data_IF_529595534340
#
_entry.id   IF_529595534340
#
_cell.length_a   1.000
_cell.length_b   1.000
_cell.length_c   1.000
_cell.angle_alpha   90.00
_cell.angle_beta   90.00
_cell.angle_gamma   90.00
#
_symmetry.space_group_name_H-M   'P 1'
#
loop_
_entity.id
_entity.type
_entity.pdbx_description
1 polymer ?
#
# COMPACT_ATOMS: atom_id res chain seq x y z
N UNK A 1 -12.23 2.14 6.10
CA UNK A 1 -11.19 1.20 6.21
C UNK A 1 -11.60 0.16 7.32
N UNK A 2 -11.51 -1.15 6.78
CA UNK A 2 -11.99 -2.30 7.71
C UNK A 2 -11.04 -2.55 8.61
N UNK A 3 -11.16 -3.12 10.57
CA UNK A 3 -9.87 -3.73 10.66
C UNK A 3 -10.42 -5.11 10.78
N UNK A 4 -9.21 -5.51 10.25
CA UNK A 4 -8.61 -7.23 10.10
C UNK A 4 -8.01 -7.16 11.49
N UNK A 5 -8.48 -9.11 11.98
CA UNK A 5 -8.21 -10.14 12.93
C UNK A 5 -6.66 -9.86 12.78
N UNK A 6 -6.02 -9.60 11.81
CA UNK A 6 -4.73 -9.42 11.67
C UNK A 6 -4.07 -8.51 12.44
N UNK A 7 -3.15 -8.55 13.56
CA UNK A 7 -2.56 -7.24 14.13
C UNK A 7 -1.51 -6.47 13.37
N UNK A 8 -0.85 -7.29 12.69
CA UNK A 8 0.26 -6.95 11.56
C UNK A 8 0.02 -6.40 10.15
N UNK A 9 -1.44 -6.93 9.77
CA UNK A 9 -1.50 -6.68 8.61
C UNK A 9 -3.03 -5.49 8.03
N UNK A 10 -3.73 -5.22 9.67
CA UNK A 10 -4.83 -4.80 9.96
C UNK A 10 -4.15 -3.10 9.20
N UNK A 11 -4.92 -2.54 8.58
CA UNK A 11 -5.43 -1.19 7.60
C UNK A 11 -5.51 -0.01 8.99
N UNK A 12 -6.80 -0.20 9.91
CA UNK A 12 -6.82 0.36 10.97
C UNK A 12 -5.89 0.71 11.68
N UNK A 13 -4.86 -0.49 12.06
CA UNK A 13 -3.68 0.19 13.19
C UNK A 13 -2.36 0.60 12.45
N UNK A 14 -2.01 0.34 10.85
CA UNK A 14 -1.40 0.81 10.00
C UNK A 14 -1.85 2.57 10.35
N UNK A 15 -3.02 2.94 10.23
CA UNK A 15 -3.31 4.45 10.23
C UNK A 15 -3.23 4.77 11.48
N UNK A 16 -3.09 4.20 12.20
CA UNK A 16 -3.36 4.56 13.71
C UNK A 16 -1.50 4.99 14.39
N UNK A 17 -0.94 4.33 13.31
CA UNK A 17 0.68 4.09 13.92
C UNK A 17 0.86 5.67 12.67
N UNK A 18 0.68 5.83 11.45
CA UNK A 18 1.08 6.74 10.98
C UNK A 18 0.57 8.57 11.02
N UNK A 19 -0.24 8.41 12.02
CA UNK A 19 -1.73 9.45 12.85
C UNK A 19 -0.60 9.70 14.31
N UNK A 20 -0.12 8.93 14.59
CA UNK A 20 0.94 8.89 16.16
C UNK A 20 2.20 9.49 15.55
N UNK A 21 2.82 8.87 14.34
CA UNK A 21 4.09 9.67 13.81
C UNK A 21 3.79 10.82 13.34
N UNK A 22 2.81 10.96 12.82
CA UNK A 22 2.66 12.75 12.26
C UNK A 22 2.39 13.62 14.00
N UNK A 23 1.92 13.13 14.90
CA UNK A 23 1.79 13.35 16.23
C UNK A 23 3.26 14.04 16.77
N UNK A 24 3.70 13.04 16.79
CA UNK A 24 5.44 12.62 17.18
C UNK A 24 6.26 14.02 16.82
N UNK A 25 6.33 14.19 14.83
CA UNK A 25 6.87 14.61 14.43
C UNK A 25 6.56 16.59 14.17
N UNK A 26 5.73 16.53 15.01
CA UNK A 26 4.43 17.81 15.00
C UNK A 26 4.53 18.07 13.66
N UNK A 27 3.65 17.11 12.57
CA UNK A 27 3.48 17.39 11.38
C UNK A 27 1.29 17.69 11.06
N UNK A 28 0.76 17.53 12.18
CA UNK A 28 -0.55 17.14 12.39
C UNK A 28 -1.61 18.14 11.39
N UNK A 29 -0.79 19.05 10.97
CA UNK A 29 -1.39 20.06 9.95
C UNK A 29 -0.95 20.21 8.54
N UNK A 30 -0.40 18.72 8.13
CA UNK A 30 0.29 18.72 6.98
C UNK A 30 -1.09 17.94 6.06
N UNK A 31 -1.27 18.57 4.96
CA UNK A 31 -2.28 18.31 3.90
C UNK A 31 -2.47 16.63 3.21
N UNK A 32 -1.32 16.37 3.57
CA UNK A 32 -1.57 15.15 2.63
C UNK A 32 -1.32 13.75 4.12
N UNK A 33 -2.05 12.82 4.22
CA UNK A 33 -2.07 11.92 5.19
C UNK A 33 -0.44 11.64 5.76
N UNK A 34 0.86 11.13 4.55
CA UNK A 34 2.18 10.43 4.62
C UNK A 34 2.69 12.15 4.87
N UNK A 35 2.55 12.87 4.95
CA UNK A 35 3.39 14.23 4.65
C UNK A 35 3.90 14.70 3.23
N UNK A 36 5.25 14.76 3.34
CA UNK A 36 5.59 15.12 1.98
C UNK A 36 6.92 14.41 1.56
N UNK A 37 6.21 13.16 1.78
CA UNK A 37 7.59 11.84 1.64
C UNK A 37 7.92 11.51 0.14
N UNK A 38 8.75 11.78 -0.46
CA UNK A 38 9.15 11.04 -1.54
C UNK A 38 9.40 9.78 -1.82
N UNK A 39 9.16 9.48 -3.36
CA UNK A 39 9.13 8.18 -3.49
C UNK A 39 10.66 7.60 -3.19
N UNK A 40 11.73 8.51 -3.55
CA UNK A 40 13.08 7.88 -3.03
C UNK A 40 13.46 7.68 -1.20
N UNK A 41 12.53 8.12 -0.65
CA UNK A 41 12.78 8.10 0.63
C UNK A 41 11.30 6.87 1.40
N UNK A 42 10.88 6.79 0.31
CA UNK A 42 10.30 5.60 0.54
C UNK A 42 10.48 4.64 0.41
N UNK A 43 10.81 4.13 -0.50
CA UNK A 43 12.00 3.24 -1.38
C UNK A 43 13.50 2.96 -0.36
N UNK A 44 14.15 3.85 -0.05
CA UNK A 44 15.26 3.24 0.39
C UNK A 44 15.06 2.92 1.98
N UNK A 45 13.83 3.23 2.59
CA UNK A 45 13.27 2.71 3.89
C UNK A 45 12.78 1.26 3.71
N UNK A 46 12.45 1.00 2.53
CA UNK A 46 11.15 -0.19 2.44
C UNK A 46 13.00 -0.65 2.29
N UNK A 47 13.73 -0.58 1.41
CA UNK A 47 15.07 -1.21 0.83
C UNK A 47 15.55 -1.82 2.61
N UNK A 48 16.32 -0.54 3.14
CA UNK A 48 16.51 -1.08 4.83
C UNK A 48 15.73 -2.31 5.52
N UNK A 49 14.57 -2.24 5.69
CA UNK A 49 13.81 -3.51 6.08
C UNK A 49 13.56 -4.60 5.53
N UNK A 50 13.86 -4.11 3.93
CA UNK A 50 14.08 -5.86 3.25
C UNK A 50 15.13 -6.42 3.44
N UNK A 51 16.14 -5.27 3.84
CA UNK A 51 17.83 -5.97 3.56
C UNK A 51 17.94 -6.50 5.15
N UNK A 52 17.19 -6.05 6.41
CA UNK A 52 17.48 -6.34 7.80
C UNK A 52 16.31 -7.52 7.84
N UNK A 53 15.87 -7.95 6.84
CA UNK A 53 15.53 -9.73 7.06
C UNK A 53 16.39 -10.48 6.15
N UNK A 54 17.23 -10.16 5.67
CA UNK A 54 18.06 -11.10 4.64
C UNK A 54 17.29 -10.92 2.96
N UNK A 55 16.65 -10.41 2.64
CA UNK A 55 15.93 -10.48 1.20
C UNK A 55 16.58 -9.65 0.82
N UNK A 56 16.80 -9.51 -0.88
CA UNK A 56 17.85 -9.19 -2.23
C UNK A 56 17.10 -7.35 -2.17
N UNK A 57 17.11 -6.84 -2.06
CA UNK A 57 16.60 -4.76 -1.96
C UNK A 57 16.58 -4.44 -3.07
N UNK A 58 16.74 -5.18 -4.36
CA UNK A 58 16.84 -4.88 -5.60
C UNK A 58 15.50 -5.10 -6.21
N UNK A 59 15.22 -6.25 -5.97
CA UNK A 59 13.72 -6.94 -5.98
C UNK A 59 12.49 -5.54 -5.44
N UNK A 60 12.84 -5.03 -4.65
CA UNK A 60 11.68 -4.29 -4.17
C UNK A 60 11.81 -2.51 -4.43
N UNK A 61 11.11 -1.63 -5.11
CA UNK A 61 10.66 -0.37 -4.76
C UNK A 61 9.22 0.41 -4.68
N UNK A 62 9.07 1.49 -5.15
CA UNK A 62 7.67 1.95 -4.78
C UNK A 62 6.26 1.70 -5.68
N UNK A 63 6.49 0.44 -6.51
CA UNK A 63 6.10 0.14 -7.49
C UNK A 63 5.02 -1.02 -6.97
N UNK A 64 5.12 -1.67 -6.28
CA UNK A 64 4.19 -2.42 -5.06
C UNK A 64 3.11 -1.67 -4.63
N UNK A 65 3.84 -0.71 -4.01
CA UNK A 65 2.50 0.49 -3.18
C UNK A 65 1.82 1.14 -4.23
N UNK A 66 2.30 1.68 -5.20
CA UNK A 66 1.56 2.28 -6.26
C UNK A 66 0.40 1.38 -6.61
N UNK A 67 0.89 0.08 -7.24
CA UNK A 67 -0.52 -1.03 -7.32
C UNK A 67 -1.14 -0.86 -6.24
N UNK A 68 -1.19 -1.70 -5.23
CA UNK A 68 -1.68 -1.66 -4.05
C UNK A 68 -2.83 -0.73 -3.44
N UNK A 69 -2.33 0.48 -3.93
CA UNK A 69 -2.93 1.77 -3.75
C UNK A 69 -4.05 2.07 -4.31
N UNK A 70 -3.91 1.79 -5.95
CA UNK A 70 -5.07 1.87 -6.99
C UNK A 70 -5.83 0.70 -6.42
N UNK A 71 -5.42 -0.47 -6.21
CA UNK A 71 -6.51 -1.45 -5.72
C UNK A 71 -7.39 -1.22 -4.37
N UNK A 72 -6.82 -0.73 -4.01
CA UNK A 72 -7.97 -0.49 -2.65
C UNK A 72 -8.19 1.01 -2.57
N UNK A 73 -8.18 1.73 -3.85
CA UNK A 73 -8.88 2.90 -4.24
C UNK A 73 -10.04 2.33 -4.72
N UNK A 74 -9.61 1.13 -5.87
CA UNK A 74 -10.71 0.62 -6.28
C UNK A 74 -12.18 -0.01 -6.02
N UNK A 75 -11.30 -1.23 -4.99
CA UNK A 75 -12.17 -1.94 -3.90
C UNK A 75 -12.70 -0.79 -2.81
N UNK A 76 -12.46 0.21 -2.52
CA UNK A 76 -13.22 1.49 -2.61
C UNK A 76 -14.44 2.19 -3.23
N UNK A 77 -14.68 1.65 -4.20
CA UNK A 77 -15.09 2.40 -5.11
C UNK A 77 -14.96 3.68 -5.54
N UNK A 78 -13.32 4.19 -5.71
CA UNK A 78 -13.50 5.45 -6.15
C UNK A 78 -13.10 5.58 -7.55
N UNK A 79 -13.49 6.81 -7.94
CA UNK A 79 -13.60 7.40 -9.06
C UNK A 79 -12.30 7.20 -10.33
N UNK A 80 -12.45 6.37 -11.23
CA UNK A 80 -11.17 6.21 -12.02
C UNK A 80 -10.22 6.96 -12.54
N UNK A 81 -10.88 8.38 -12.74
CA UNK A 81 -10.46 9.22 -12.97
C UNK A 81 -9.40 9.93 -12.06
N UNK A 82 -9.89 9.40 -10.47
CA UNK A 82 -9.20 10.39 -9.35
C UNK A 82 -7.91 8.86 -9.10
N UNK A 83 -8.07 8.01 -9.46
CA UNK A 83 -7.30 6.77 -9.57
C UNK A 83 -6.00 7.21 -10.32
N UNK A 84 -6.36 7.25 -11.44
CA UNK A 84 -5.72 7.75 -12.79
C UNK A 84 -4.87 9.01 -12.49
N UNK A 85 -4.84 10.16 -11.69
CA UNK A 85 -4.52 11.25 -11.40
C UNK A 85 -3.74 10.69 -10.39
N UNK A 86 -4.23 9.96 -9.33
CA UNK A 86 -3.24 9.81 -7.75
C UNK A 86 -1.80 8.98 -8.55
N UNK A 87 -2.68 8.28 -8.78
CA UNK A 87 -1.43 6.96 -9.30
C UNK A 87 -0.69 7.53 -10.62
N UNK A 88 -0.75 8.59 -11.03
CA UNK A 88 -0.26 8.59 -12.90
C UNK A 88 -0.60 7.60 -13.35
N UNK A 89 -1.65 7.21 -13.41
CA UNK A 89 -1.82 5.70 -14.74
C UNK A 89 -2.41 6.29 -15.62
N UNK A 90 -2.05 6.27 -17.17
CA UNK A 90 -2.39 6.35 -18.16
C UNK A 90 -3.17 5.76 -18.75
N UNK A 91 -3.22 4.43 -18.87
CA UNK A 91 -4.26 3.53 -18.95
C UNK A 91 -4.98 3.32 -17.63
N UNK A 92 -5.98 2.52 -17.78
CA UNK A 92 -7.29 1.55 -17.01
C UNK A 92 -6.40 0.17 -16.49
N UNK A 93 -4.85 0.13 -17.06
CA UNK A 93 -4.37 -1.05 -16.72
C UNK A 93 -4.38 -1.72 -14.95
N UNK A 94 -4.54 -1.12 -14.28
CA UNK A 94 -4.84 -0.44 -12.42
C UNK A 94 -6.16 -1.72 -12.38
N UNK A 95 -6.82 -1.82 -13.64
CA UNK A 95 -8.19 -2.44 -13.00
C UNK A 95 -8.18 -4.02 -12.81
N UNK A 96 -6.85 -4.39 -13.31
CA UNK A 96 -6.65 -5.90 -13.64
C UNK A 96 -5.65 -6.77 -11.91
N UNK A 97 -5.03 -5.76 -11.35
CA UNK A 97 -4.24 -6.18 -10.60
C UNK A 97 -5.60 -7.00 -9.54
N UNK A 98 -6.22 -6.29 -9.29
CA UNK A 98 -7.16 -6.76 -7.66
C UNK A 98 -7.68 -8.45 -8.10
N UNK A 99 -7.88 -8.61 -9.55
CA UNK A 99 -8.49 -9.69 -9.95
C UNK A 99 -7.63 -10.78 -9.78
N UNK A 100 -5.69 -10.65 -9.53
CA UNK A 100 -5.29 -11.66 -9.42
C UNK A 100 -5.21 -12.52 -7.92
N UNK A 101 -5.94 -11.58 -6.97
CA UNK A 101 -5.95 -12.40 -5.29
C UNK A 101 -7.04 -12.94 -5.35
N UNK A 102 -8.19 -13.20 -6.45
CA UNK A 102 -9.38 -14.21 -6.01
C UNK A 102 -9.37 -15.27 -6.91
N UNK A 103 -8.20 -16.34 -6.24
CA UNK A 103 -8.20 -17.52 -6.51
C UNK A 103 -7.06 -18.41 -5.50
N UNK A 104 -7.71 -18.51 -4.17
CA UNK A 104 -6.51 -19.29 -3.21
C UNK A 104 -7.72 -20.62 -3.81
N UNK A 105 -7.56 -21.32 -4.36
CA UNK A 105 -7.94 -23.11 -4.08
C UNK A 105 -8.19 -23.54 -3.19
N UNK A 106 -9.43 -23.52 -2.92
CA UNK A 106 -9.90 -24.54 -1.32
C UNK A 106 -9.14 -25.34 -1.13
N UNK A 107 -8.19 -25.93 -0.04
CA UNK A 107 -7.86 -27.14 0.50
C UNK A 107 -8.39 -28.28 0.50
N UNK A 108 -9.11 -28.77 -0.72
CA UNK A 108 -9.98 -29.88 -0.80
C UNK A 108 -9.52 -30.71 -2.05
N UNK A 109 -8.74 -30.46 -2.48
CA UNK A 109 -7.81 -31.85 -3.78
C UNK A 109 -6.90 -31.82 -4.18
N UNK A 110 -6.49 -32.14 -3.10
CA UNK A 110 -5.28 -33.37 -2.88
C UNK A 110 -5.62 -34.47 -2.55
N UNK A 111 -6.13 -35.65 -2.47
CA UNK A 111 -5.97 -36.71 -2.21
C UNK A 111 -6.16 -38.14 -3.50
#
# INVERSE_FOLDING_TARGET
>A
MHATDDPVLCPTKALYHVLRARAELRQNAAPNLCVDLRAGEVSDRLKAVVSSIGVDPHQYATHSVRIGGATALLSGKADGLAIKLLGRWLSKTYESYPVLGQKLPSASQVA
#
